data_IF_493967912341
#
_entry.id   IF_493967912341
#
_cell.length_a   1.000
_cell.length_b   1.000
_cell.length_c   1.000
_cell.angle_alpha   90.00
_cell.angle_beta   90.00
_cell.angle_gamma   90.00
#
_symmetry.space_group_name_H-M   'P 1'
#
loop_
_entity.id
_entity.type
_entity.pdbx_description
1 polymer ?
#
# COMPACT_ATOMS: atom_id res chain seq x y z
N UNK A 1 5.76 -24.66 1.75
CA UNK A 1 5.52 -23.39 2.62
C UNK A 1 5.41 -22.32 1.36
N UNK A 2 4.40 -21.89 1.00
CA UNK A 2 4.65 -20.67 0.52
C UNK A 2 5.51 -19.38 0.83
N UNK A 3 6.50 -19.40 -0.06
CA UNK A 3 7.18 -18.15 0.28
C UNK A 3 5.89 -16.98 0.24
N UNK A 4 5.44 -15.96 1.23
CA UNK A 4 4.95 -14.94 1.16
C UNK A 4 5.11 -14.06 -0.29
N UNK A 5 4.35 -13.49 -1.05
CA UNK A 5 4.60 -12.43 -1.82
C UNK A 5 4.80 -11.35 -1.59
N UNK A 6 6.06 -10.67 -1.59
CA UNK A 6 6.73 -9.82 -1.14
C UNK A 6 6.60 -8.62 -2.67
N UNK A 7 6.29 -7.15 -1.84
CA UNK A 7 7.00 -5.79 -3.33
C UNK A 7 7.97 -5.57 -2.71
N UNK A 8 8.57 -5.23 -3.51
CA UNK A 8 10.38 -4.55 -3.03
C UNK A 8 10.08 -3.14 -4.28
N UNK A 9 9.97 -2.23 -2.49
CA UNK A 9 10.30 -0.66 -2.92
C UNK A 9 11.62 -0.23 -2.99
N UNK A 10 12.10 0.52 -4.31
CA UNK A 10 13.49 0.57 -4.19
C UNK A 10 13.08 2.29 -4.27
N UNK A 11 13.96 2.58 -3.10
CA UNK A 11 13.79 4.40 -3.12
C UNK A 11 15.27 5.33 -3.76
N UNK A 12 14.84 6.74 -3.69
CA UNK A 12 15.80 7.06 -4.47
C UNK A 12 17.25 7.05 -3.86
N UNK A 13 17.53 6.51 -2.62
CA UNK A 13 18.74 6.74 -2.29
C UNK A 13 19.56 5.65 -1.83
N UNK A 14 18.86 4.55 -2.75
CA UNK A 14 19.36 3.20 -2.85
C UNK A 14 18.65 2.24 -2.29
N UNK A 15 17.94 2.76 -0.82
CA UNK A 15 17.27 1.94 0.35
C UNK A 15 15.99 0.63 -0.80
N UNK A 16 15.72 -0.30 -0.07
CA UNK A 16 14.50 -0.90 -0.06
C UNK A 16 13.57 -1.31 0.53
N UNK A 17 12.62 -0.95 0.25
CA UNK A 17 11.30 -1.25 1.54
C UNK A 17 10.40 -2.78 1.32
N UNK A 18 10.14 -3.41 1.76
CA UNK A 18 9.32 -4.64 1.75
C UNK A 18 8.10 -4.48 2.09
N UNK A 19 7.08 -4.68 1.34
CA UNK A 19 5.56 -5.04 1.70
C UNK A 19 4.99 -6.40 1.54
N UNK A 20 4.40 -6.57 2.06
CA UNK A 20 3.71 -8.09 2.30
C UNK A 20 2.22 -8.09 1.11
N UNK A 21 2.23 -9.10 0.43
CA UNK A 21 0.84 -8.76 -0.47
C UNK A 21 -0.54 -9.03 0.36
N UNK A 22 -0.98 -8.74 0.43
CA UNK A 22 -2.14 -8.86 1.07
C UNK A 22 -3.54 -8.74 -0.09
N UNK A 23 -3.32 -8.82 -1.17
CA UNK A 23 -4.21 -8.81 -2.02
C UNK A 23 -5.47 -9.78 -1.89
N UNK A 24 -4.95 -11.59 -1.77
CA UNK A 24 -5.88 -12.41 -1.13
C UNK A 24 -6.95 -12.23 -0.25
N UNK A 25 -6.47 -11.61 1.23
CA UNK A 25 -7.05 -11.08 2.03
C UNK A 25 -7.96 -9.81 2.16
N UNK A 26 -7.41 -8.86 1.53
CA UNK A 26 -8.49 -7.66 1.48
C UNK A 26 -9.42 -8.14 0.20
N UNK A 27 -9.00 -8.84 -0.50
CA UNK A 27 -9.55 -9.07 -2.09
C UNK A 27 -10.33 -7.64 -2.75
N UNK A 28 -10.93 -6.99 -3.35
CA UNK A 28 -10.87 -6.05 -4.06
C UNK A 28 -11.45 -4.65 -3.68
N UNK A 29 -10.82 -4.62 -2.23
CA UNK A 29 -10.78 -3.18 -1.35
C UNK A 29 -11.08 -2.59 -2.17
N UNK A 30 -11.10 -0.95 -1.81
CA UNK A 30 -10.68 0.12 -2.94
C UNK A 30 -10.90 1.29 -1.76
N UNK A 31 -10.07 1.99 -1.48
CA UNK A 31 -10.17 3.52 -1.03
C UNK A 31 -10.83 4.17 -2.37
N UNK A 32 -11.57 4.86 -1.78
CA UNK A 32 -12.50 6.03 -3.12
C UNK A 32 -12.01 7.27 -3.26
N UNK A 33 -11.85 7.78 -4.30
CA UNK A 33 -11.12 9.03 -4.79
C UNK A 33 -11.67 9.71 -4.00
N UNK A 34 -12.93 10.10 -3.67
CA UNK A 34 -13.72 11.23 -2.73
C UNK A 34 -12.78 10.98 -1.48
N UNK A 35 -12.72 9.89 -1.14
CA UNK A 35 -12.27 9.98 0.45
C UNK A 35 -10.30 10.50 0.26
N UNK A 36 -10.00 10.02 -0.56
CA UNK A 36 -8.55 10.29 -1.20
C UNK A 36 -8.49 11.97 -1.21
N UNK A 37 -9.31 13.07 -1.81
CA UNK A 37 -8.93 14.12 -1.96
C UNK A 37 -8.30 14.71 0.33
N UNK A 38 -9.52 14.35 0.80
CA UNK A 38 -9.39 14.46 2.55
C UNK A 38 -8.28 13.67 2.70
N UNK A 39 -7.96 12.76 2.53
CA UNK A 39 -6.42 11.84 2.85
C UNK A 39 -4.91 12.82 2.56
N UNK A 40 -5.10 12.72 1.43
CA UNK A 40 -3.99 13.44 0.25
C UNK A 40 -3.86 14.82 0.54
N UNK A 41 -4.90 15.46 1.13
CA UNK A 41 -4.38 16.70 2.04
C UNK A 41 -4.30 16.61 3.33
N UNK A 42 -4.90 15.55 3.95
CA UNK A 42 -3.84 15.52 4.90
C UNK A 42 -2.47 14.64 4.90
N UNK A 43 -1.51 15.09 5.34
CA UNK A 43 0.07 14.63 5.60
C UNK A 43 0.29 13.19 5.78
N UNK A 44 -1.19 12.20 5.75
CA UNK A 44 -0.99 11.04 5.78
C UNK A 44 -0.90 10.09 4.37
N UNK A 45 -0.99 10.46 3.41
CA UNK A 45 -0.62 10.12 1.87
C UNK A 45 1.25 10.80 1.79
N UNK A 46 1.85 9.87 1.62
CA UNK A 46 3.06 10.40 0.42
C UNK A 46 3.30 9.58 -0.43
N UNK A 47 3.20 10.27 -1.90
CA UNK A 47 3.73 10.09 -3.07
C UNK A 47 4.98 10.40 -3.19
N UNK A 48 5.85 9.05 -3.32
CA UNK A 48 6.94 8.83 -3.15
C UNK A 48 7.66 8.56 -4.55
N UNK A 49 8.85 9.42 -4.94
CA UNK A 49 9.41 8.85 -6.10
C UNK A 49 10.28 7.83 -6.06
N UNK A 50 10.37 6.68 -6.08
CA UNK A 50 10.29 5.11 -6.13
C UNK A 50 10.36 4.25 -7.16
N UNK A 51 10.78 2.99 -7.46
CA UNK A 51 10.51 2.11 -8.56
C UNK A 51 10.03 0.75 -7.95
N UNK A 52 9.09 0.25 -7.89
CA UNK A 52 7.96 -1.02 -7.60
C UNK A 52 8.57 -2.05 -8.39
N UNK A 53 8.82 -3.24 -7.61
CA UNK A 53 9.00 -4.74 -8.09
C UNK A 53 8.16 -5.65 -7.40
N UNK A 54 7.37 -6.13 -8.44
CA UNK A 54 6.45 -6.91 -7.79
C UNK A 54 6.44 -8.42 -7.49
N UNK A 55 5.02 -8.67 -6.46
CA UNK A 55 5.48 -10.43 -6.24
C UNK A 55 5.91 -11.40 -7.24
N UNK A 56 5.60 -11.26 -9.02
CA UNK A 56 5.89 -11.90 -9.97
C UNK A 56 7.18 -11.58 -10.56
N UNK A 57 7.63 -10.46 -9.84
CA UNK A 57 9.29 -10.18 -10.38
C UNK A 57 8.98 -9.33 -11.89
N UNK A 58 8.29 -8.76 -11.63
CA UNK A 58 7.81 -7.47 -13.11
C UNK A 58 7.97 -6.29 -12.22
N UNK A 59 8.85 -5.35 -13.13
CA UNK A 59 9.32 -4.01 -12.58
C UNK A 59 7.73 -3.17 -13.29
N UNK A 60 6.50 -2.43 -12.23
CA UNK A 60 5.97 -1.67 -12.82
C UNK A 60 5.85 0.13 -12.48
N UNK A 61 5.47 0.96 -13.46
CA UNK A 61 5.58 2.08 -12.94
C UNK A 61 4.96 2.74 -11.65
N UNK A 62 6.06 3.54 -10.89
CA UNK A 62 5.45 3.57 -9.17
C UNK A 62 4.46 4.52 -9.95
N UNK A 63 3.94 5.58 -10.39
CA UNK A 63 3.32 6.31 -10.79
C UNK A 63 1.50 6.07 -10.20
N UNK A 64 1.75 4.59 -10.48
CA UNK A 64 0.30 3.83 -10.58
C UNK A 64 0.35 3.35 -9.11
N UNK A 65 1.44 3.81 -8.17
CA UNK A 65 1.08 2.99 -7.12
C UNK A 65 1.55 4.39 -5.74
N UNK A 66 0.88 3.97 -4.70
CA UNK A 66 1.24 5.21 -3.80
C UNK A 66 0.97 4.19 -2.12
N UNK A 67 2.73 5.24 -1.24
CA UNK A 67 2.37 5.03 -0.29
C UNK A 67 1.47 5.70 0.43
N UNK A 68 0.33 4.73 1.28
CA UNK A 68 -0.51 5.44 2.29
C UNK A 68 -0.31 5.19 3.83
N UNK A 69 0.33 6.50 4.54
CA UNK A 69 0.67 6.29 5.92
C UNK A 69 -0.65 6.56 6.98
N UNK A 70 -1.47 5.17 7.54
CA UNK A 70 -1.93 5.70 8.49
C UNK A 70 -1.49 5.47 9.81
N UNK A 71 -2.26 6.06 11.10
CA UNK A 71 -1.77 5.89 12.45
C UNK A 71 -3.07 5.67 12.75
N UNK A 72 -3.02 4.46 14.14
CA UNK A 72 -4.00 3.56 14.45
C UNK A 72 -3.44 3.48 16.48
N UNK A 73 -4.09 4.12 16.82
CA UNK A 73 -3.92 3.96 18.55
C UNK A 73 -2.44 4.49 18.75
N UNK A 74 -1.78 5.67 18.33
CA UNK A 74 -0.43 5.81 18.39
C UNK A 74 0.56 5.10 17.51
N UNK A 75 0.28 4.19 16.61
CA UNK A 75 0.97 3.38 15.67
C UNK A 75 1.04 3.93 14.19
N UNK A 76 1.93 4.39 13.73
CA UNK A 76 2.40 4.49 11.82
C UNK A 76 2.01 2.70 11.75
N UNK A 77 1.21 2.66 10.57
CA UNK A 77 1.53 1.58 9.51
C UNK A 77 1.43 2.22 8.06
N UNK A 78 1.90 1.34 7.27
CA UNK A 78 1.98 2.26 5.66
C UNK A 78 1.33 0.74 5.13
N UNK A 79 0.66 1.30 4.22
CA UNK A 79 -0.12 0.28 2.87
C UNK A 79 0.37 1.02 1.54
N UNK A 80 0.51 0.04 0.62
CA UNK A 80 1.15 -0.37 -0.47
C UNK A 80 0.12 0.22 -1.58
N UNK A 81 -0.60 0.73 -2.10
CA UNK A 81 -1.77 1.06 -2.91
C UNK A 81 -1.29 0.75 -4.21
N UNK A 82 -2.30 0.60 -5.10
CA UNK A 82 -2.93 0.61 -6.83
C UNK A 82 -3.45 1.67 -6.89
N UNK A 83 -3.51 2.99 -7.96
CA UNK A 83 -4.39 3.75 -8.40
C UNK A 83 -4.92 3.06 -9.39
N UNK A 84 -6.10 3.34 -9.45
CA UNK A 84 -7.28 3.07 -10.76
C UNK A 84 -7.68 3.51 -11.36
N UNK A 85 -8.85 3.25 -12.43
CA UNK A 85 -9.79 4.05 -12.77
C UNK A 85 -10.30 4.63 -11.63
N UNK A 86 -11.10 6.16 -12.03
CA UNK A 86 -11.38 7.44 -11.28
C UNK A 86 -11.01 7.25 -9.95
N UNK A 87 -9.60 7.55 -9.49
CA UNK A 87 -8.82 7.74 -8.56
C UNK A 87 -8.96 6.90 -7.68
N UNK A 88 -9.45 5.76 -7.76
CA UNK A 88 -9.80 4.52 -6.68
C UNK A 88 -8.25 4.17 -5.96
N UNK A 89 -8.16 3.82 -4.81
CA UNK A 89 -6.71 3.10 -4.73
C UNK A 89 -7.29 1.22 -4.55
N UNK A 90 -6.46 0.99 -4.94
CA UNK A 90 -6.63 -0.88 -4.40
C UNK A 90 -5.81 -0.85 -3.45
N UNK A 91 -6.08 -1.90 -2.03
CA UNK A 91 -5.19 -2.07 -1.65
C UNK A 91 -4.24 -3.59 -1.95
N UNK A 92 -2.47 -3.13 -1.95
CA UNK A 92 -2.22 -4.31 -2.54
C UNK A 92 -1.27 -4.66 -1.36
N UNK A 93 -0.60 -4.18 -0.73
CA UNK A 93 0.70 -4.33 0.63
C UNK A 93 0.46 -3.63 1.67
N UNK A 94 1.35 -4.62 2.72
CA UNK A 94 1.44 -3.65 3.77
C UNK A 94 3.12 -3.64 4.26
N UNK A 95 3.25 -3.34 5.13
CA UNK A 95 4.58 -3.50 5.88
C UNK A 95 4.33 -3.42 7.30
N UNK A 96 3.34 -3.15 7.74
CA UNK A 96 2.60 -4.01 9.35
C UNK A 96 2.40 -4.95 9.27
N UNK A 97 2.74 -5.62 10.64
CA UNK A 97 2.31 -7.16 11.02
C UNK A 97 1.15 -7.12 11.24
N UNK A 98 0.99 -6.24 12.09
CA UNK A 98 -0.52 -5.93 12.81
C UNK A 98 -1.68 -5.74 11.32
N UNK A 99 -1.47 -4.75 10.45
CA UNK A 99 -2.49 -4.99 9.55
C UNK A 99 -2.62 -6.12 8.46
N UNK A 100 -1.26 -7.13 8.69
CA UNK A 100 -1.28 -7.94 8.34
C UNK A 100 -2.16 -9.58 8.85
N UNK A 101 -2.05 -9.20 9.83
CA UNK A 101 -2.58 -9.82 11.28
C UNK A 101 -4.89 -9.89 11.13
N UNK A 102 -5.00 -8.30 11.33
CA UNK A 102 -6.21 -7.38 11.48
C UNK A 102 -7.27 -8.21 10.07
N UNK A 103 -8.48 -8.21 10.84
CA UNK A 103 -9.66 -8.67 9.35
C UNK A 103 -10.11 -8.22 8.48
N UNK A 104 -9.94 -8.49 7.15
CA UNK A 104 -10.26 -7.00 6.43
C UNK A 104 -10.78 -5.81 6.72
N UNK A 105 -12.14 -5.98 6.95
CA UNK A 105 -13.08 -4.99 7.92
C UNK A 105 -12.29 -3.93 8.26
N UNK A 106 -11.33 -4.06 9.22
CA UNK A 106 -11.08 -3.07 10.08
C UNK A 106 -9.48 -2.54 10.20
N UNK A 107 -9.07 -2.86 8.57
CA UNK A 107 -8.03 -1.90 7.79
C UNK A 107 -8.53 -1.09 7.13
N UNK A 108 -9.64 -0.61 6.79
CA UNK A 108 -10.16 0.73 6.34
C UNK A 108 -11.58 0.59 7.31
N UNK A 109 -11.43 1.35 8.40
CA UNK A 109 -12.61 1.94 8.82
C UNK A 109 -12.20 3.52 9.19
#
# INVERSE_FOLDING_TARGET
MSSEQTWKLKMADGSTEEFVDIRRKVGNRIIRAYLLDNVLQSDRVRRIRASLRGPKDEFQDFDKFLVVEGKQDGNPFRILAESGVYQNLRIVGTDSERIRTMEPTDIIA
#
